data_IF_966593998619
#
_entry.id   IF_966593998619
#
_cell.length_a   1.000
_cell.length_b   1.000
_cell.length_c   1.000
_cell.angle_alpha   90.00
_cell.angle_beta   90.00
_cell.angle_gamma   90.00
#
_symmetry.space_group_name_H-M   'P 1'
#
loop_
_entity.id
_entity.type
_entity.pdbx_description
1 polymer ?
#
# COMPACT_ATOMS: atom_id res chain seq x y z
N UNK A 1 19.59 23.27 4.77
CA UNK A 1 20.17 23.31 3.27
C UNK A 1 21.27 21.89 3.89
N UNK A 2 21.96 21.28 4.88
CA UNK A 2 22.48 20.14 4.74
C UNK A 2 21.33 18.93 4.61
N UNK A 3 20.37 18.74 5.34
CA UNK A 3 19.44 17.81 5.21
C UNK A 3 19.11 17.35 3.71
N UNK A 4 19.10 18.48 2.97
CA UNK A 4 18.40 17.91 1.30
C UNK A 4 19.85 17.40 0.76
N UNK A 5 21.24 17.73 0.60
CA UNK A 5 22.22 17.15 0.34
C UNK A 5 22.39 15.64 0.69
N UNK A 6 21.98 15.29 2.23
CA UNK A 6 22.33 14.02 2.45
C UNK A 6 21.54 13.24 1.82
N UNK A 7 20.18 13.32 1.78
CA UNK A 7 19.02 12.62 1.60
C UNK A 7 19.26 12.00 -0.07
N UNK A 8 19.82 13.31 -1.15
CA UNK A 8 20.23 13.24 -2.34
C UNK A 8 21.54 12.23 -2.37
N UNK A 9 22.24 12.58 -1.40
CA UNK A 9 23.35 11.76 -2.02
C UNK A 9 23.21 10.15 -1.66
N UNK A 10 22.04 9.72 -0.45
CA UNK A 10 21.36 8.44 -0.75
C UNK A 10 20.83 7.98 -1.51
N UNK A 11 20.41 9.08 -2.43
CA UNK A 11 19.69 8.37 -4.26
C UNK A 11 20.86 8.49 -5.33
N UNK A 12 21.81 8.54 -5.08
CA UNK A 12 22.92 9.07 -6.44
C UNK A 12 23.84 7.90 -5.98
N UNK A 13 23.72 7.20 -4.93
CA UNK A 13 25.18 5.91 -4.65
C UNK A 13 25.08 4.57 -4.97
N UNK A 14 23.85 4.29 -6.00
CA UNK A 14 23.30 3.43 -6.11
C UNK A 14 23.04 2.33 -7.37
N UNK A 15 24.00 1.71 -8.14
CA UNK A 15 23.60 0.69 -9.20
C UNK A 15 23.35 -0.66 -8.20
N UNK A 16 22.19 -1.09 -8.36
CA UNK A 16 21.69 -2.02 -7.42
C UNK A 16 19.70 -2.23 -7.68
N UNK A 17 19.48 -3.24 -7.94
CA UNK A 17 18.33 -3.99 -8.14
C UNK A 17 17.14 -3.47 -7.19
N UNK A 18 15.75 -4.19 -7.72
CA UNK A 18 14.44 -3.89 -7.37
C UNK A 18 14.62 -3.43 -5.47
N UNK A 19 15.55 -3.53 -4.58
CA UNK A 19 15.21 -3.66 -3.41
C UNK A 19 15.44 -1.67 -3.20
N UNK A 20 16.56 -1.70 -3.66
CA UNK A 20 17.41 0.03 -3.72
C UNK A 20 15.82 0.83 -4.57
N UNK A 21 15.79 0.35 -5.50
CA UNK A 21 14.34 1.27 -6.19
C UNK A 21 13.08 1.30 -5.19
N UNK A 22 12.88 0.22 -4.16
CA UNK A 22 11.90 0.15 -3.05
C UNK A 22 12.11 1.49 -2.12
N UNK A 23 13.40 0.97 -1.83
CA UNK A 23 13.80 2.19 -0.72
C UNK A 23 14.08 3.61 -0.99
N UNK A 24 14.26 3.81 -2.07
CA UNK A 24 14.35 4.98 -2.97
C UNK A 24 12.90 5.46 -2.82
N UNK A 25 12.02 4.60 -3.36
CA UNK A 25 10.37 5.13 -3.05
C UNK A 25 10.33 5.89 -1.97
N UNK A 26 10.16 4.64 -0.66
CA UNK A 26 9.61 4.98 0.62
C UNK A 26 10.25 5.91 1.21
N UNK A 27 11.26 6.50 0.48
CA UNK A 27 12.41 7.94 1.07
C UNK A 27 11.81 9.09 0.39
N UNK A 28 11.22 8.63 -0.79
CA UNK A 28 10.70 9.62 -1.40
C UNK A 28 9.23 10.48 -0.67
N UNK A 29 8.59 9.15 -0.18
CA UNK A 29 7.17 9.13 -0.03
C UNK A 29 7.13 9.82 1.44
N UNK A 30 8.52 9.30 2.31
CA UNK A 30 8.41 10.26 3.47
C UNK A 30 8.76 11.56 3.25
N UNK A 31 9.33 11.77 2.46
CA UNK A 31 9.56 13.13 1.70
C UNK A 31 8.68 14.32 1.54
N UNK A 32 7.72 13.26 0.85
CA UNK A 32 6.25 13.85 0.52
C UNK A 32 5.58 14.21 1.70
N UNK A 33 5.57 13.28 2.35
CA UNK A 33 4.68 13.28 3.58
C UNK A 33 5.41 14.17 5.31
N UNK A 34 6.10 14.91 4.59
CA UNK A 34 7.46 15.55 5.51
C UNK A 34 6.00 16.17 6.67
N UNK A 35 6.12 15.36 7.82
CA UNK A 35 5.47 16.26 8.92
C UNK A 35 4.23 15.64 9.25
N UNK A 36 3.70 14.59 8.37
CA UNK A 36 2.67 13.82 8.26
C UNK A 36 3.11 12.87 9.08
N UNK A 37 3.16 12.18 10.36
CA UNK A 37 4.02 11.29 11.26
C UNK A 37 2.59 10.01 10.77
N UNK A 38 1.53 10.24 11.02
CA UNK A 38 0.25 9.39 11.07
C UNK A 38 0.06 8.66 9.56
N UNK A 39 0.06 9.40 8.23
CA UNK A 39 0.33 8.80 7.36
C UNK A 39 1.44 8.16 6.64
N UNK A 40 2.78 8.88 6.95
CA UNK A 40 4.04 7.71 7.19
C UNK A 40 4.09 6.57 7.89
N UNK A 41 3.41 6.37 9.00
CA UNK A 41 3.02 5.19 9.71
C UNK A 41 2.02 4.63 8.74
N UNK A 42 1.20 4.78 8.21
CA UNK A 42 -0.10 4.05 8.03
C UNK A 42 0.83 3.54 6.28
N UNK A 43 1.21 4.16 5.34
CA UNK A 43 1.95 3.27 4.48
C UNK A 43 3.22 2.70 4.62
N UNK A 44 4.29 2.81 5.73
CA UNK A 44 5.30 1.89 6.32
C UNK A 44 4.38 0.47 6.63
N UNK A 45 3.05 -0.18 7.58
CA UNK A 45 2.60 -0.54 7.85
C UNK A 45 1.94 -1.41 6.67
N UNK A 46 1.18 -0.92 5.95
CA UNK A 46 0.48 -1.54 4.65
C UNK A 46 1.89 -2.14 4.11
N UNK A 47 2.81 -1.62 3.57
CA UNK A 47 3.74 -2.37 2.72
C UNK A 47 4.44 -3.29 3.96
N UNK A 48 4.59 -2.65 5.13
CA UNK A 48 4.97 -4.32 5.52
C UNK A 48 4.58 -5.29 5.33
N UNK A 49 2.81 -5.19 5.63
CA UNK A 49 2.04 -6.44 5.16
C UNK A 49 1.87 -6.91 4.12
N UNK A 50 2.00 -6.14 3.18
CA UNK A 50 1.80 -6.25 1.54
C UNK A 50 3.03 -7.37 1.04
N UNK A 51 4.21 -6.56 1.76
CA UNK A 51 5.18 -7.34 1.33
C UNK A 51 5.29 -9.18 2.04
N UNK A 52 4.93 -9.13 4.05
CA UNK A 52 4.96 -10.40 4.25
C UNK A 52 3.77 -11.71 3.97
N UNK A 53 2.84 -10.96 3.11
CA UNK A 53 1.67 -11.82 2.51
C UNK A 53 2.09 -11.92 1.26
N UNK A 54 2.76 -11.23 0.34
CA UNK A 54 3.29 -11.57 -0.85
C UNK A 54 4.29 -12.65 -0.90
N UNK A 55 5.04 -12.77 -0.15
CA UNK A 55 6.15 -13.63 0.13
C UNK A 55 6.12 -14.82 0.70
N UNK A 56 4.89 -14.71 1.49
CA UNK A 56 4.07 -16.33 1.92
C UNK A 56 3.62 -16.51 1.27
N UNK A 57 2.50 -16.05 0.26
CA UNK A 57 2.04 -16.28 -0.79
C UNK A 57 3.00 -16.68 -2.19
N UNK A 58 4.46 -16.90 -2.05
CA UNK A 58 5.11 -17.02 -3.19
C UNK A 58 4.87 -16.65 -4.63
N UNK A 59 4.44 -14.90 -4.20
CA UNK A 59 3.92 -14.64 -5.42
C UNK A 59 5.55 -13.95 -6.45
N UNK A 60 5.71 -14.14 -7.74
CA UNK A 60 7.02 -13.79 -8.19
C UNK A 60 7.57 -12.41 -7.73
N UNK A 61 9.31 -12.15 -8.40
CA UNK A 61 9.24 -10.73 -8.03
C UNK A 61 8.72 -10.13 -8.79
N UNK A 62 8.40 -10.18 -9.96
CA UNK A 62 8.07 -9.13 -10.37
C UNK A 62 6.86 -8.58 -9.88
N UNK A 63 5.33 -9.47 -9.18
CA UNK A 63 4.82 -8.82 -8.69
C UNK A 63 4.55 -8.59 -7.24
N UNK A 64 5.90 -9.63 -6.51
CA UNK A 64 6.02 -8.74 -5.53
C UNK A 64 6.37 -7.38 -5.52
N UNK A 65 7.12 -6.65 -6.11
CA UNK A 65 7.89 -5.52 -6.67
C UNK A 65 7.11 -4.53 -7.04
N UNK A 66 5.57 -5.06 -7.75
CA UNK A 66 4.81 -4.21 -8.03
C UNK A 66 3.76 -3.69 -6.39
N UNK A 67 3.89 -4.94 -5.68
CA UNK A 67 2.93 -4.86 -4.41
C UNK A 67 3.84 -3.79 -3.51
N UNK A 68 4.78 -3.82 -3.53
CA UNK A 68 5.78 -2.98 -2.24
C UNK A 68 5.63 -1.60 -2.86
N UNK A 69 5.60 -1.35 -4.43
CA UNK A 69 5.35 -0.14 -4.89
C UNK A 69 4.00 0.33 -4.52
N UNK A 70 3.08 -0.31 -4.74
CA UNK A 70 1.72 0.07 -4.93
C UNK A 70 1.50 0.19 -3.44
N UNK A 71 1.85 -0.85 -2.24
CA UNK A 71 1.66 -0.75 -0.72
C UNK A 71 2.09 1.15 -0.50
N UNK A 72 3.40 1.07 -0.86
CA UNK A 72 3.72 2.31 -0.49
C UNK A 72 3.32 3.95 -1.17
N UNK A 73 2.42 3.50 -2.02
CA UNK A 73 2.15 4.91 -3.02
C UNK A 73 0.43 5.08 -3.01
N UNK A 74 -0.40 3.63 -2.59
CA UNK A 74 -1.80 3.64 -2.80
C UNK A 74 -2.40 5.53 -1.98
N UNK A 75 -2.14 5.88 -1.54
CA UNK A 75 -2.71 7.30 -0.47
C UNK A 75 -1.74 8.12 -0.85
N UNK A 76 -1.24 8.34 -1.96
CA UNK A 76 -0.12 9.15 -2.53
C UNK A 76 -1.16 10.83 -2.87
N UNK A 77 -2.50 10.35 -3.27
CA UNK A 77 -3.38 11.83 -3.62
C UNK A 77 -4.13 12.15 -2.03
N UNK A 78 -3.71 11.70 -1.33
CA UNK A 78 -4.14 12.26 -0.06
C UNK A 78 -3.92 13.88 -0.09
N UNK A 79 -2.88 14.00 0.31
CA UNK A 79 -3.01 15.70 0.44
C UNK A 79 -3.07 16.80 -0.72
N UNK A 80 -2.88 15.95 -1.52
CA UNK A 80 -3.60 16.57 -3.04
C UNK A 80 -4.92 17.14 -2.70
N UNK A 81 -5.83 15.89 -2.95
CA UNK A 81 -7.55 16.09 -2.50
C UNK A 81 -7.54 16.93 -1.77
N UNK A 82 -6.75 16.82 -0.46
CA UNK A 82 -7.03 17.93 0.88
C UNK A 82 -6.92 19.45 0.44
N UNK A 83 -5.64 19.18 -0.28
CA UNK A 83 -5.77 21.16 -0.87
C UNK A 83 -6.57 21.44 -1.74
N UNK A 84 -6.75 20.68 -2.88
CA UNK A 84 -7.55 20.56 -3.66
C UNK A 84 -9.32 20.99 -3.53
N UNK A 85 -9.64 20.10 -2.47
CA UNK A 85 -11.04 19.68 -2.38
C UNK A 85 -11.80 20.41 -0.83
N UNK A 86 -10.56 20.33 -0.14
CA UNK A 86 -10.84 20.47 1.58
C UNK A 86 -11.38 19.39 1.88
N UNK A 87 -10.93 18.35 0.72
CA UNK A 87 -11.29 16.79 2.51
C UNK A 87 -10.82 15.76 1.34
N UNK A 88 -10.64 14.50 1.34
CA UNK A 88 -10.36 13.55 0.85
C UNK A 88 -11.26 12.03 1.48
N UNK A 89 -11.54 11.64 0.26
CA UNK A 89 -12.26 10.52 0.54
C UNK A 89 -11.72 9.15 -0.32
N UNK A 90 -12.18 7.44 -0.21
CA UNK A 90 -11.12 7.11 -1.27
C UNK A 90 -11.84 6.55 -3.13
N UNK A 91 -12.69 7.76 -3.21
CA UNK A 91 -13.23 7.95 -4.54
C UNK A 91 -12.10 9.26 -5.49
N UNK A 92 -12.08 10.05 -4.37
CA UNK A 92 -11.44 11.00 -4.69
C UNK A 92 -9.36 10.16 -4.75
N UNK A 93 -9.70 9.78 -3.92
CA UNK A 93 -7.63 8.84 -3.82
C UNK A 93 -7.77 8.21 -5.02
N UNK A 94 -8.61 7.10 -5.54
CA UNK A 94 -8.51 6.63 -6.79
C UNK A 94 -8.56 7.42 -8.11
N UNK A 95 -9.25 8.62 -8.14
CA UNK A 95 -8.97 9.40 -9.27
C UNK A 95 -7.99 10.63 -9.33
N UNK A 96 -7.19 11.00 -8.38
CA UNK A 96 -6.33 11.68 -8.13
C UNK A 96 -5.10 10.92 -8.24
N UNK A 97 -4.72 9.97 -6.99
CA UNK A 97 -3.59 8.84 -6.84
C UNK A 97 -2.51 8.94 -7.98
N UNK A 98 -3.38 8.09 -9.18
CA UNK A 98 -2.52 7.52 -10.29
C UNK A 98 -1.74 8.63 -10.87
N UNK A 99 -2.26 9.65 -11.31
CA UNK A 99 -1.48 10.78 -11.92
C UNK A 99 -0.38 11.26 -11.25
N UNK A 100 -0.49 11.21 -9.54
CA UNK A 100 0.73 11.29 -9.12
C UNK A 100 1.99 10.94 -8.62
N UNK A 101 1.47 9.32 -8.56
CA UNK A 101 1.88 8.08 -8.82
C UNK A 101 2.59 8.26 -9.91
N UNK A 102 2.15 8.52 -11.47
CA UNK A 102 3.19 8.17 -12.22
C UNK A 102 4.45 8.90 -12.57
N UNK A 103 3.91 10.68 -11.76
CA UNK A 103 5.56 11.37 -12.17
C UNK A 103 6.10 10.96 -11.05
N UNK A 104 5.82 10.66 -10.21
CA UNK A 104 6.81 9.97 -9.08
C UNK A 104 7.66 8.84 -9.29
N UNK A 105 7.03 8.03 -10.11
CA UNK A 105 7.73 6.74 -10.62
C UNK A 105 8.26 6.51 -11.27
N UNK A 106 8.08 7.66 -12.80
CA UNK A 106 8.77 7.92 -14.01
C UNK A 106 9.92 8.61 -13.26
N UNK A 107 10.01 9.75 -12.52
CA UNK A 107 11.12 10.54 -11.97
C UNK A 107 12.08 9.49 -11.34
N UNK A 108 11.32 8.56 -10.13
CA UNK A 108 12.58 7.21 -9.97
C UNK A 108 13.20 6.07 -10.51
N UNK A 109 12.55 6.42 -11.99
CA UNK A 109 13.61 5.37 -13.04
C UNK A 109 12.41 3.99 -13.10
N UNK A 110 11.12 3.75 -12.37
CA UNK A 110 10.71 2.77 -13.24
C UNK A 110 10.23 2.46 -13.98
N UNK A 111 9.96 1.10 -14.28
CA UNK A 111 9.88 0.19 -15.90
C UNK A 111 8.28 1.09 -16.19
N UNK A 112 7.91 1.12 -17.13
CA UNK A 112 6.70 1.84 -17.65
C UNK A 112 5.36 0.69 -17.47
N UNK A 113 5.63 -0.87 -17.97
CA UNK A 113 4.43 -1.67 -17.63
C UNK A 113 4.47 -1.68 -15.96
N UNK A 114 5.40 -1.42 -15.04
CA UNK A 114 5.60 -1.59 -13.32
C UNK A 114 4.58 -0.28 -12.92
N UNK A 115 4.78 0.97 -13.61
CA UNK A 115 4.58 1.95 -13.10
C UNK A 115 2.51 2.16 -13.26
N UNK A 116 2.31 1.61 -14.77
CA UNK A 116 1.14 1.22 -15.33
C UNK A 116 0.17 0.40 -14.69
N UNK A 117 0.75 -0.89 -14.29
CA UNK A 117 0.23 -1.52 -12.87
C UNK A 117 0.03 -1.10 -11.44
N UNK A 118 0.84 0.21 -10.94
CA UNK A 118 0.63 0.22 -9.95
C UNK A 118 0.10 1.22 -9.82
N UNK A 119 -0.49 2.21 -10.75
CA UNK A 119 -1.51 2.98 -11.25
C UNK A 119 -2.53 2.64 -11.00
N UNK A 120 -2.83 1.72 -11.87
CA UNK A 120 -4.24 0.86 -12.03
C UNK A 120 -4.54 0.29 -10.30
N UNK A 121 -3.69 -0.15 -9.87
CA UNK A 121 -3.92 -0.63 -7.92
C UNK A 121 -4.25 0.65 -7.47
N UNK A 122 -3.66 1.55 -7.46
CA UNK A 122 -4.30 2.86 -6.93
C UNK A 122 -5.63 3.42 -6.96
N UNK A 123 -5.74 3.37 -8.59
CA UNK A 123 -7.26 3.78 -8.80
C UNK A 123 -8.35 2.89 -8.82
N UNK A 124 -8.11 1.61 -7.78
CA UNK A 124 -9.06 0.96 -7.41
C UNK A 124 -8.89 0.85 -5.78
N UNK A 125 -7.89 0.91 -5.31
CA UNK A 125 -7.95 0.04 -3.99
C UNK A 125 -8.48 0.42 -2.94
N UNK A 126 -9.83 1.40 -3.20
CA UNK A 126 -11.19 1.11 -2.57
C UNK A 126 -12.22 0.56 -3.10
N UNK A 127 -12.23 -0.29 -4.37
CA UNK A 127 -12.97 -0.63 -5.20
C UNK A 127 -12.75 -2.50 -4.83
N UNK A 128 -13.91 -2.76 -4.20
CA UNK A 128 -13.40 -4.31 -3.44
C UNK A 128 -14.28 -5.04 -4.45
N UNK A 129 -15.24 -4.49 -5.39
CA UNK A 129 -15.77 -5.87 -6.26
C UNK A 129 -14.55 -5.87 -7.54
N UNK A 130 -14.78 -6.77 -8.14
CA UNK A 130 -13.91 -7.61 -9.23
C UNK A 130 -12.23 -7.23 -8.83
N UNK A 131 -12.04 -7.97 -8.11
CA UNK A 131 -10.55 -7.85 -7.49
C UNK A 131 -9.66 -8.87 -9.00
N UNK A 132 -9.22 -9.01 -9.86
CA UNK A 132 -8.78 -9.95 -10.83
C UNK A 132 -7.67 -10.01 -10.45
N UNK A 133 -6.37 -9.73 -9.68
CA UNK A 133 -5.13 -10.42 -9.63
C UNK A 133 -5.29 -10.48 -8.09
N UNK A 134 -3.67 -11.06 -7.96
CA UNK A 134 -3.46 -11.26 -6.68
C UNK A 134 -1.82 -10.40 -5.98
N UNK A 135 -1.65 -9.45 -6.73
CA UNK A 135 -0.98 -8.07 -6.60
C UNK A 135 -2.41 -7.37 -5.91
N UNK A 136 -3.29 -7.07 -6.80
CA UNK A 136 -4.65 -6.30 -6.16
C UNK A 136 -5.44 -6.40 -4.51
N UNK A 137 -5.38 -7.92 -4.83
CA UNK A 137 -5.83 -8.70 -3.31
C UNK A 137 -4.91 -8.18 -2.19
N UNK A 138 -3.68 -8.69 -2.47
CA UNK A 138 -2.71 -8.32 -1.15
C UNK A 138 -2.75 -6.70 -0.94
N UNK A 139 -2.85 -5.69 -1.76
CA UNK A 139 -2.74 -4.25 -1.77
C UNK A 139 -3.99 -4.24 -0.27
N UNK A 140 -5.14 -4.77 -0.78
CA UNK A 140 -6.40 -4.40 -0.36
C UNK A 140 -6.37 -5.42 1.13
N UNK A 141 -5.75 -6.41 1.06
CA UNK A 141 -6.21 -6.89 2.56
C UNK A 141 -4.35 -6.44 3.73
N UNK A 142 -4.05 -5.74 2.83
CA UNK A 142 -2.69 -5.45 4.19
C UNK A 142 -3.19 -4.12 4.45
N UNK A 143 -4.09 -3.01 3.32
CA UNK A 143 -4.09 -2.06 3.93
C UNK A 143 -6.00 -2.27 4.52
N UNK A 144 -6.25 -3.22 4.69
CA UNK A 144 -7.55 -3.61 5.81
C UNK A 144 -6.82 -3.60 7.07
N UNK A 145 -5.69 -4.61 6.90
CA UNK A 145 -5.47 -4.77 8.74
C UNK A 145 -4.51 -3.88 9.01
N UNK A 146 -4.41 -2.80 8.69
CA UNK A 146 -3.73 -1.53 9.29
C UNK A 146 -5.26 -0.31 9.65
N UNK A 147 -5.61 -0.10 8.33
CA UNK A 147 -6.84 0.69 8.52
C UNK A 147 -8.44 -0.06 9.77
N UNK A 148 -8.58 -1.52 10.01
CA UNK A 148 -9.51 -1.61 10.88
C UNK A 148 -8.69 -1.21 12.39
N UNK A 149 -7.44 -1.51 12.67
CA UNK A 149 -6.84 -1.00 13.81
C UNK A 149 -6.30 0.31 13.80
N UNK A 150 -6.65 1.33 13.10
CA UNK A 150 -6.03 2.54 13.04
C UNK A 150 -7.33 3.33 13.25
N UNK A 151 -8.48 2.94 12.82
CA UNK A 151 -9.84 3.31 12.95
C UNK A 151 -10.56 2.69 13.87
N UNK A 152 -9.81 1.99 14.94
CA UNK A 152 -10.00 1.92 16.18
C UNK A 152 -11.73 1.02 15.61
N UNK A 153 -11.67 -0.22 14.63
CA UNK A 153 -12.54 -0.50 14.31
C UNK A 153 -13.37 -2.04 15.64
N UNK A 154 -14.56 -2.20 15.62
CA UNK A 154 -14.94 -3.23 16.29
C UNK A 154 -14.89 -4.80 16.05
N UNK A 155 -14.16 -5.67 16.92
CA UNK A 155 -14.26 -6.85 16.84
C UNK A 155 -15.07 -7.19 15.40
N UNK A 156 -16.72 -7.23 15.43
CA UNK A 156 -17.47 -7.36 14.41
C UNK A 156 -17.02 -7.40 13.05
N UNK A 157 -16.81 -5.72 13.02
CA UNK A 157 -16.32 -5.26 11.83
C UNK A 157 -14.81 -5.84 10.79
N UNK A 158 -13.83 -6.28 11.79
CA UNK A 158 -12.78 -7.51 11.66
C UNK A 158 -13.52 -8.76 11.15
N UNK A 159 -14.39 -8.94 11.57
CA UNK A 159 -15.05 -10.60 11.50
C UNK A 159 -15.88 -10.28 10.22
N UNK A 160 -16.33 -8.96 10.01
CA UNK A 160 -17.09 -9.02 8.36
C UNK A 160 -15.99 -8.16 7.41
N UNK A 161 -14.59 -8.04 8.17
CA UNK A 161 -13.65 -8.12 6.80
C UNK A 161 -13.02 -9.48 6.34
N UNK A 162 -12.86 -9.89 7.69
CA UNK A 162 -12.01 -11.26 7.79
C UNK A 162 -12.82 -11.98 6.39
N UNK A 163 -14.27 -12.47 6.14
CA UNK A 163 -15.32 -12.73 5.19
C UNK A 163 -15.04 -12.53 4.12
N UNK A 164 -15.70 -11.37 4.01
CA UNK A 164 -15.71 -10.34 2.78
C UNK A 164 -14.46 -9.93 1.95
N UNK A 165 -13.33 -9.97 2.25
CA UNK A 165 -12.23 -9.10 2.16
C UNK A 165 -10.73 -9.95 1.82
N UNK A 166 -10.76 -10.87 3.14
CA UNK A 166 -9.54 -11.30 2.85
C UNK A 166 -10.01 -12.78 2.37
N UNK A 167 -8.93 -13.05 1.39
CA UNK A 167 -9.00 -14.38 0.38
C UNK A 167 -7.50 -15.41 0.22
N UNK A 168 -6.53 -14.52 0.76
CA UNK A 168 -5.21 -15.09 1.23
C UNK A 168 -4.75 -15.73 2.25
N UNK A 169 -4.25 -17.07 2.48
CA UNK A 169 -4.22 -17.74 3.12
C UNK A 169 -3.43 -16.79 4.17
N UNK A 170 -2.47 -16.38 3.99
CA UNK A 170 -1.71 -15.30 5.16
C UNK A 170 -2.58 -14.39 5.57
N UNK A 171 -3.05 -13.75 5.30
CA UNK A 171 -4.06 -12.17 5.20
C UNK A 171 -5.03 -12.97 6.27
N UNK A 172 -5.86 -14.27 5.91
CA UNK A 172 -6.59 -14.54 6.45
C UNK A 172 -5.77 -14.91 7.78
N UNK A 173 -4.92 -15.81 8.10
CA UNK A 173 -4.28 -15.89 9.28
C UNK A 173 -3.86 -14.41 10.32
N UNK A 174 -2.93 -13.74 9.17
CA UNK A 174 -2.97 -12.11 10.57
C UNK A 174 -4.39 -11.51 10.97
N UNK A 175 -5.41 -11.62 9.86
CA UNK A 175 -6.72 -10.89 10.63
C UNK A 175 -6.85 -11.43 11.90
N UNK A 176 -7.14 -12.52 11.76
CA UNK A 176 -7.40 -13.69 12.80
C UNK A 176 -6.59 -13.49 14.02
N UNK A 177 -5.78 -13.48 13.77
CA UNK A 177 -4.70 -13.49 14.80
C UNK A 177 -4.45 -12.02 15.89
N UNK A 178 -4.32 -11.02 14.53
CA UNK A 178 -4.39 -9.98 14.96
C UNK A 178 -6.00 -9.08 15.49
N UNK A 179 -6.70 -9.84 15.41
CA UNK A 179 -8.21 -9.48 15.76
C UNK A 179 -8.69 -10.17 16.74
N UNK A 180 -8.39 -11.25 16.76
CA UNK A 180 -8.75 -12.48 17.67
C UNK A 180 -9.98 -12.82 17.60
N UNK A 181 -9.95 -12.79 16.34
CA UNK A 181 -11.43 -13.91 15.30
C UNK A 181 -11.49 -15.18 16.06
N UNK A 182 -12.51 -15.68 16.60
CA UNK A 182 -12.75 -17.02 16.95
C UNK A 182 -13.64 -17.44 15.93
N UNK A 183 -12.83 -18.45 15.19
CA UNK A 183 -14.11 -19.04 13.76
C UNK A 183 -14.75 -20.55 14.18
N UNK A 184 -14.40 -20.58 15.61
CA UNK A 184 -15.38 -21.85 16.24
C UNK A 184 -16.94 -22.10 15.41
N UNK A 185 -16.75 -22.38 14.62
CA UNK A 185 -18.19 -22.75 13.98
C UNK A 185 -18.54 -22.37 12.57
N UNK A 186 -17.33 -22.21 11.51
CA UNK A 186 -18.01 -22.54 10.19
C UNK A 186 -17.87 -24.50 9.87
N UNK A 187 -18.76 -24.47 10.21
CA UNK A 187 -19.72 -25.75 9.80
C UNK A 187 -19.82 -25.70 8.17
N UNK A 188 -18.53 -26.97 7.44
CA UNK A 188 -18.80 -27.00 6.04
C UNK A 188 -19.64 -27.48 5.53
#
# INVERSE_FOLDING_TARGET
TENRESIQKLFYSARGGSIKMINKLHLAMIELYKGDAKRIQHFCKVHSYAKLIAETENVDKKCLFIIEAAALTHDIGIHFCEEKYGNCNGKLQEQEGPAIAERLLEKLGFEKDISERVQYLIAHHHTYNNINEIDYQILVEADFLVNIMEDGLSKEAALKAYHNIFKTVCGKTICREMFDIDIKYENF
#
